data_IF_543883087526
#
_entry.id   IF_543883087526
#
_cell.length_a   1.000
_cell.length_b   1.000
_cell.length_c   1.000
_cell.angle_alpha   90.00
_cell.angle_beta   90.00
_cell.angle_gamma   90.00
#
_symmetry.space_group_name_H-M   'P 1'
#
loop_
_entity.id
_entity.type
_entity.pdbx_description
1 polymer ?
#
# COMPACT_ATOMS: atom_id res chain seq x y z
N UNK A 1 -45.52 -18.09 109.30
CA UNK A 1 -45.78 -19.64 109.14
C UNK A 1 -46.84 -19.68 107.81
N UNK A 2 -46.05 -19.94 106.63
CA UNK A 2 -46.13 -20.60 105.68
C UNK A 2 -47.67 -20.00 104.75
N UNK A 3 -47.08 -19.85 103.43
CA UNK A 3 -48.00 -20.08 102.46
C UNK A 3 -47.10 -19.55 101.27
N UNK A 4 -46.41 -21.02 100.30
CA UNK A 4 -46.14 -19.46 98.96
C UNK A 4 -47.56 -19.40 98.12
N UNK A 5 -47.37 -18.47 97.34
CA UNK A 5 -48.11 -18.13 96.35
C UNK A 5 -47.27 -17.80 94.93
N UNK A 6 -47.52 -19.31 93.77
CA UNK A 6 -47.40 -19.47 92.37
C UNK A 6 -48.22 -18.74 91.78
N UNK A 7 -48.55 -17.63 91.50
CA UNK A 7 -49.34 -17.03 90.59
C UNK A 7 -49.12 -17.12 89.01
N UNK A 8 -49.35 -17.73 87.93
CA UNK A 8 -49.07 -17.51 86.91
C UNK A 8 -50.46 -16.62 86.37
N UNK A 9 -49.87 -15.98 85.28
CA UNK A 9 -51.61 -15.22 83.89
C UNK A 9 -51.08 -13.80 84.18
N UNK A 10 -51.34 -13.26 83.07
CA UNK A 10 -51.33 -13.47 81.54
C UNK A 10 -51.30 -12.56 80.24
N UNK A 11 -50.80 -11.96 79.61
CA UNK A 11 -51.00 -11.25 78.33
C UNK A 11 -51.68 -9.80 78.67
N UNK A 12 -50.72 -8.47 77.94
CA UNK A 12 -51.08 -7.92 76.88
C UNK A 12 -50.27 -6.65 76.72
N UNK A 13 -49.84 -6.24 75.45
CA UNK A 13 -49.74 -4.47 75.35
C UNK A 13 -48.20 -4.35 74.72
N UNK A 14 -48.51 -4.26 73.83
CA UNK A 14 -47.60 -3.75 72.67
C UNK A 14 -47.22 -2.24 73.22
N UNK A 15 -45.45 -2.25 73.20
CA UNK A 15 -45.01 -0.79 72.58
C UNK A 15 -44.04 -0.92 71.94
N UNK A 16 -43.84 -0.50 70.71
CA UNK A 16 -42.97 -0.49 69.77
C UNK A 16 -42.00 0.45 69.61
N UNK A 17 -40.69 0.23 69.95
CA UNK A 17 -39.51 1.38 70.06
C UNK A 17 -38.48 0.87 69.03
N UNK A 18 -38.26 0.70 67.90
CA UNK A 18 -37.96 1.25 66.81
C UNK A 18 -36.21 2.23 67.82
N UNK A 19 -35.29 2.05 66.27
CA UNK A 19 -34.09 3.01 66.63
C UNK A 19 -33.16 2.00 67.20
N UNK A 20 -32.04 1.57 67.09
CA UNK A 20 -30.68 1.96 65.71
C UNK A 20 -30.07 1.02 64.90
N UNK A 21 -30.00 1.74 63.80
CA UNK A 21 -29.69 1.48 62.38
C UNK A 21 -28.30 0.92 62.21
N UNK A 22 -28.19 -0.59 62.06
CA UNK A 22 -27.00 -0.92 61.85
C UNK A 22 -27.28 -2.11 60.11
N UNK A 23 -27.59 -0.92 59.47
CA UNK A 23 -28.05 -1.38 57.77
C UNK A 23 -26.79 -0.30 57.02
N UNK A 24 -25.66 -0.33 56.71
CA UNK A 24 -24.62 0.26 56.55
C UNK A 24 -23.26 -0.02 56.39
N UNK A 25 -22.82 -1.35 56.10
CA UNK A 25 -21.58 -1.43 55.65
C UNK A 25 -21.64 -2.78 54.40
N UNK A 26 -22.48 -2.66 53.67
CA UNK A 26 -22.26 -4.01 52.29
C UNK A 26 -22.40 -2.49 51.35
N UNK A 27 -20.93 -2.48 51.21
CA UNK A 27 -20.26 -1.33 50.35
C UNK A 27 -20.14 -2.37 49.11
N UNK A 28 -21.49 -2.37 47.92
CA UNK A 28 -21.73 -3.36 47.21
C UNK A 28 -20.78 -3.26 46.25
N UNK A 29 -19.52 -4.33 46.10
CA UNK A 29 -18.77 -4.90 45.14
C UNK A 29 -19.10 -4.80 43.57
N UNK A 30 -20.09 -4.81 43.41
CA UNK A 30 -20.87 -4.39 41.95
C UNK A 30 -21.23 -3.64 41.47
N UNK A 31 -21.28 -2.57 42.83
CA UNK A 31 -21.21 -0.51 42.12
C UNK A 31 -20.01 -0.31 42.51
N UNK A 32 -18.82 -0.70 43.01
CA UNK A 32 -17.87 -0.30 42.99
C UNK A 32 -16.95 -0.56 41.57
N UNK A 33 -17.45 -1.92 41.52
CA UNK A 33 -16.59 -2.63 39.98
C UNK A 33 -16.97 -2.16 38.74
N UNK A 34 -18.53 -1.60 39.22
CA UNK A 34 -19.67 -1.11 37.74
C UNK A 34 -18.97 0.57 37.50
N UNK A 35 -18.65 1.34 38.81
CA UNK A 35 -18.32 2.70 38.83
C UNK A 35 -16.43 2.90 38.50
N UNK A 36 -16.07 1.74 38.67
CA UNK A 36 -14.56 1.77 38.13
C UNK A 36 -14.41 1.11 36.72
N UNK A 37 -15.19 0.36 36.34
CA UNK A 37 -15.87 0.12 34.66
C UNK A 37 -15.44 1.70 33.88
N UNK A 38 -16.81 2.02 34.64
CA UNK A 38 -17.33 3.93 34.05
C UNK A 38 -16.34 4.41 34.52
N UNK A 39 -15.55 4.63 35.04
CA UNK A 39 -13.91 5.06 35.12
C UNK A 39 -12.94 4.60 34.02
N UNK A 40 -13.29 3.29 34.02
CA UNK A 40 -12.13 3.35 32.61
C UNK A 40 -12.35 3.53 31.42
N UNK A 41 -13.77 3.12 31.27
CA UNK A 41 -14.51 3.55 30.10
C UNK A 41 -14.43 5.24 29.57
N UNK A 42 -14.70 5.83 30.53
CA UNK A 42 -14.98 7.29 30.65
C UNK A 42 -13.14 7.90 30.24
N UNK A 43 -12.24 7.05 30.81
CA UNK A 43 -10.80 7.54 30.42
C UNK A 43 -10.33 7.10 29.22
N UNK A 44 -10.92 6.11 29.08
CA UNK A 44 -10.39 5.68 27.19
C UNK A 44 -11.35 6.42 26.56
N UNK A 45 -12.56 6.56 26.90
CA UNK A 45 -13.60 7.56 25.62
C UNK A 45 -12.64 9.08 25.65
N UNK A 46 -12.70 9.71 26.55
CA UNK A 46 -11.37 10.82 26.54
C UNK A 46 -10.30 10.38 25.71
N UNK A 47 -9.50 9.70 25.41
CA UNK A 47 -8.39 9.05 24.71
C UNK A 47 -8.68 9.15 23.69
N UNK A 48 -9.77 8.47 22.95
CA UNK A 48 -10.17 8.41 21.54
C UNK A 48 -10.66 9.96 21.05
N UNK A 49 -11.35 10.37 22.11
CA UNK A 49 -12.23 11.72 21.60
C UNK A 49 -10.84 12.75 21.37
N UNK A 50 -9.31 12.84 22.18
CA UNK A 50 -8.43 13.24 21.97
C UNK A 50 -7.86 13.03 21.06
N UNK A 51 -7.64 11.73 20.51
CA UNK A 51 -6.63 11.18 19.40
C UNK A 51 -7.79 11.74 17.99
N UNK A 52 -8.63 11.58 18.03
CA UNK A 52 -9.82 11.97 16.97
C UNK A 52 -9.12 13.60 16.46
N UNK A 53 -9.76 14.40 17.85
CA UNK A 53 -9.24 15.86 17.67
C UNK A 53 -7.98 16.36 16.91
N UNK A 54 -6.79 15.75 17.52
CA UNK A 54 -5.41 15.66 16.64
C UNK A 54 -5.52 15.21 15.63
N UNK A 55 -6.36 13.78 14.81
CA UNK A 55 -6.51 13.81 13.48
C UNK A 55 -7.27 14.70 12.28
N UNK A 56 -8.37 15.43 13.33
CA UNK A 56 -8.78 16.58 12.70
C UNK A 56 -8.27 17.76 12.68
N UNK A 57 -6.89 17.75 13.35
CA UNK A 57 -5.97 19.14 13.32
C UNK A 57 -4.92 19.02 12.42
N UNK A 58 -4.40 17.83 12.53
CA UNK A 58 -3.37 17.29 11.38
C UNK A 58 -3.76 16.93 9.64
N UNK A 59 -5.53 17.23 9.36
CA UNK A 59 -6.03 17.19 8.37
C UNK A 59 -5.95 18.78 7.73
N UNK A 60 -5.70 19.62 9.06
CA UNK A 60 -6.28 21.25 8.77
C UNK A 60 -7.81 21.61 9.15
N UNK A 61 -8.25 20.42 10.12
CA UNK A 61 -9.62 20.63 10.66
C UNK A 61 -9.82 21.76 11.92
N UNK A 62 -10.70 22.56 12.96
CA UNK A 62 -10.48 22.46 14.40
C UNK A 62 -9.52 22.84 14.85
N UNK A 63 -8.87 24.12 14.05
CA UNK A 63 -7.73 24.56 14.02
C UNK A 63 -7.53 25.85 14.57
N UNK A 64 -8.87 26.37 15.42
CA UNK A 64 -9.34 27.67 16.18
C UNK A 64 -9.44 26.61 17.44
N UNK A 65 -8.79 27.77 18.16
CA UNK A 65 -8.61 27.73 19.67
C UNK A 65 -7.16 26.95 19.20
N UNK A 66 -6.45 27.07 18.80
CA UNK A 66 -4.87 26.20 18.97
C UNK A 66 -4.25 27.53 19.09
N UNK A 67 -2.73 27.74 19.94
CA UNK A 67 -1.80 28.69 20.53
C UNK A 67 -1.37 28.63 19.20
N UNK A 68 -0.27 29.51 18.81
CA UNK A 68 0.45 29.97 17.91
C UNK A 68 1.59 28.71 17.98
N UNK A 69 2.24 28.19 19.10
CA UNK A 69 3.46 27.29 19.43
C UNK A 69 2.54 26.00 19.01
N UNK A 70 1.07 25.82 19.65
CA UNK A 70 0.74 24.20 19.03
C UNK A 70 0.45 24.34 17.38
N UNK A 71 0.36 25.47 17.09
CA UNK A 71 0.55 25.22 15.11
C UNK A 71 1.57 24.69 14.84
N UNK A 72 2.69 25.54 15.05
CA UNK A 72 4.23 25.31 15.06
C UNK A 72 4.67 24.04 14.92
N UNK A 73 3.95 23.16 16.44
CA UNK A 73 4.68 22.09 16.54
C UNK A 73 3.93 20.80 15.62
N UNK A 74 2.60 21.36 15.34
CA UNK A 74 1.22 20.20 14.29
C UNK A 74 2.59 21.17 13.31
N UNK A 75 2.62 21.86 12.13
CA UNK A 75 3.84 21.87 10.95
C UNK A 75 4.73 21.32 11.39
N UNK A 76 5.53 21.45 12.11
CA UNK A 76 6.71 20.46 12.09
C UNK A 76 6.17 19.02 12.03
N UNK A 77 5.09 18.66 12.69
CA UNK A 77 4.61 17.03 12.76
C UNK A 77 4.82 16.95 11.26
N UNK A 78 3.91 17.16 10.62
CA UNK A 78 3.34 17.45 9.27
C UNK A 78 4.23 17.32 8.12
N UNK A 79 5.78 18.51 8.15
CA UNK A 79 6.65 18.18 7.66
C UNK A 79 7.43 17.63 7.41
N UNK A 80 7.80 16.45 8.60
CA UNK A 80 8.51 15.69 9.12
C UNK A 80 7.88 14.57 8.40
N UNK A 81 6.50 14.09 9.02
CA UNK A 81 6.04 13.46 7.93
C UNK A 81 6.20 13.03 6.59
N UNK A 82 5.61 14.57 6.29
CA UNK A 82 5.47 14.61 4.49
C UNK A 82 7.11 14.44 3.91
N UNK A 83 8.48 14.79 4.73
CA UNK A 83 9.52 14.32 3.97
C UNK A 83 9.85 12.79 4.00
N UNK A 84 9.50 12.02 5.48
CA UNK A 84 9.59 10.50 5.59
C UNK A 84 8.53 9.74 4.34
N UNK A 85 7.74 10.62 4.10
CA UNK A 85 6.53 9.90 2.60
C UNK A 85 7.43 10.14 1.31
N UNK A 86 7.73 11.51 1.15
CA UNK A 86 8.56 11.68 -0.41
C UNK A 86 9.90 10.83 -0.02
N UNK A 87 10.74 10.91 1.01
CA UNK A 87 11.78 9.52 1.02
C UNK A 87 11.80 8.03 0.78
N UNK A 88 10.46 7.94 1.65
CA UNK A 88 9.96 6.36 1.24
C UNK A 88 9.77 6.22 -0.52
N UNK A 89 9.16 7.14 -0.94
CA UNK A 89 8.84 6.75 -2.30
C UNK A 89 9.95 7.10 -3.61
N UNK A 90 10.67 8.37 -2.84
CA UNK A 90 11.76 8.13 -4.07
C UNK A 90 12.67 7.13 -4.35
N UNK A 91 13.02 6.36 -2.89
CA UNK A 91 14.10 5.40 -2.51
C UNK A 91 13.24 4.25 -3.67
N UNK A 92 11.98 3.81 -3.44
CA UNK A 92 11.04 2.48 -4.38
C UNK A 92 11.28 3.28 -5.66
N UNK A 93 10.96 4.47 -6.22
CA UNK A 93 11.02 4.57 -8.04
C UNK A 93 12.60 4.59 -7.86
N UNK A 94 13.35 5.04 -7.01
CA UNK A 94 14.78 4.64 -7.53
C UNK A 94 15.46 3.28 -7.47
N UNK A 95 14.83 2.31 -6.78
CA UNK A 95 15.16 0.88 -6.91
C UNK A 95 14.14 0.25 -8.30
N UNK A 96 12.84 0.90 -8.78
CA UNK A 96 12.43 0.09 -9.80
C UNK A 96 13.37 0.90 -11.08
N UNK A 97 13.66 2.25 -11.41
CA UNK A 97 14.22 2.33 -12.10
C UNK A 97 16.00 1.84 -12.50
N UNK A 98 16.78 1.07 -11.52
CA UNK A 98 18.05 0.20 -11.15
C UNK A 98 17.44 -0.63 -11.58
N UNK A 99 16.60 -1.47 -11.51
CA UNK A 99 15.66 -2.66 -11.92
C UNK A 99 15.60 -2.22 -13.39
N UNK A 100 14.95 -1.77 -13.87
CA UNK A 100 14.54 -1.11 -15.33
C UNK A 100 15.58 -1.02 -16.23
N UNK A 101 16.84 -0.52 -15.90
CA UNK A 101 18.08 -0.51 -16.48
C UNK A 101 19.06 -1.84 -16.26
N UNK A 102 18.78 -2.82 -15.55
CA UNK A 102 19.39 -4.16 -15.46
C UNK A 102 18.97 -4.51 -16.35
N UNK A 103 17.48 -4.92 -16.83
CA UNK A 103 16.29 -5.54 -17.34
C UNK A 103 16.95 -4.87 -18.99
N UNK A 104 17.23 -3.75 -19.19
CA UNK A 104 17.30 -3.10 -20.20
C UNK A 104 19.03 -3.60 -20.95
N UNK A 105 20.10 -3.39 -19.47
CA UNK A 105 21.19 -3.57 -20.08
C UNK A 105 21.30 -5.75 -20.88
N UNK A 106 20.46 -5.98 -19.92
CA UNK A 106 20.36 -7.87 -20.18
C UNK A 106 20.05 -7.94 -21.47
N UNK A 107 18.59 -7.09 -22.09
CA UNK A 107 18.16 -7.45 -23.24
C UNK A 107 19.01 -6.85 -24.43
N UNK A 108 19.74 -5.78 -23.92
CA UNK A 108 20.88 -5.07 -24.92
C UNK A 108 21.88 -6.65 -25.62
N UNK A 109 22.77 -6.64 -24.38
CA UNK A 109 23.39 -8.03 -24.65
C UNK A 109 23.16 -9.51 -24.96
N UNK A 110 21.88 -9.71 -24.93
CA UNK A 110 21.10 -10.81 -25.54
C UNK A 110 20.99 -10.79 -27.32
N UNK A 111 20.60 -9.07 -27.41
CA UNK A 111 20.37 -8.59 -28.68
C UNK A 111 21.72 -8.65 -29.54
N UNK A 112 22.57 -8.36 -29.06
CA UNK A 112 23.97 -8.47 -29.73
C UNK A 112 24.52 -9.43 -29.97
N UNK A 113 23.97 -10.30 -28.75
CA UNK A 113 24.38 -12.02 -28.58
C UNK A 113 23.61 -12.23 -30.33
N UNK A 114 22.23 -11.99 -30.26
CA UNK A 114 21.49 -12.94 -31.47
C UNK A 114 22.07 -12.14 -32.28
N UNK A 115 22.81 -10.65 -33.15
CA UNK A 115 22.68 -9.98 -34.38
C UNK A 115 24.06 -10.64 -34.39
N UNK A 116 24.84 -11.69 -33.94
CA UNK A 116 26.29 -11.44 -34.05
C UNK A 116 25.80 -13.14 -34.68
N UNK A 117 24.86 -13.82 -33.73
CA UNK A 117 25.01 -15.26 -34.13
C UNK A 117 24.03 -15.08 -35.63
N UNK A 118 23.40 -14.45 -35.98
CA UNK A 118 22.65 -14.02 -37.14
C UNK A 118 23.83 -13.80 -38.20
N UNK A 119 24.45 -12.74 -38.42
CA UNK A 119 25.58 -12.97 -38.81
C UNK A 119 26.83 -13.89 -39.40
N UNK A 120 26.78 -14.33 -38.26
CA UNK A 120 28.01 -15.83 -38.86
C UNK A 120 26.81 -16.85 -39.91
N UNK A 121 25.70 -16.90 -38.75
CA UNK A 121 24.55 -18.09 -40.12
C UNK A 121 24.37 -17.65 -40.72
N UNK A 122 24.40 -15.94 -41.79
CA UNK A 122 24.57 -15.69 -42.69
C UNK A 122 25.66 -15.45 -43.77
N UNK A 123 26.86 -15.82 -43.18
CA UNK A 123 28.27 -15.83 -43.72
C UNK A 123 28.27 -17.45 -44.01
N UNK A 124 27.93 -18.25 -43.29
CA UNK A 124 28.17 -19.93 -43.22
C UNK A 124 27.02 -20.56 -44.35
N UNK A 125 25.74 -19.70 -44.76
CA UNK A 125 24.88 -20.10 -45.55
C UNK A 125 25.39 -19.19 -47.27
N UNK A 126 25.61 -18.05 -47.07
CA UNK A 126 26.62 -17.65 -48.33
C UNK A 126 27.54 -18.68 -48.73
N UNK A 127 28.66 -19.15 -48.03
CA UNK A 127 29.34 -20.03 -48.17
C UNK A 127 29.10 -20.98 -48.72
N UNK A 128 28.33 -21.89 -48.21
CA UNK A 128 27.71 -22.92 -48.90
C UNK A 128 26.85 -23.04 -50.35
N UNK A 129 26.47 -21.95 -50.61
CA UNK A 129 26.04 -21.78 -51.64
C UNK A 129 27.45 -21.42 -52.54
N UNK A 130 28.25 -21.01 -52.60
CA UNK A 130 29.45 -20.34 -52.89
C UNK A 130 29.84 -21.61 -53.35
N UNK A 131 30.36 -22.58 -52.24
CA UNK A 131 30.62 -24.07 -52.61
C UNK A 131 30.06 -24.67 -53.49
N UNK A 132 28.82 -24.79 -53.84
CA UNK A 132 27.86 -25.56 -54.82
C UNK A 132 28.79 -25.08 -55.53
N UNK A 133 28.10 -23.33 -56.17
CA UNK A 133 28.66 -23.05 -57.44
C UNK A 133 30.05 -23.14 -58.34
N UNK A 134 30.89 -23.63 -56.87
CA UNK A 134 32.40 -23.83 -57.29
C UNK A 134 32.05 -25.85 -58.14
N UNK A 135 30.96 -26.27 -57.72
CA UNK A 135 30.82 -27.98 -58.06
C UNK A 135 30.68 -27.85 -59.22
N UNK A 136 30.30 -27.06 -59.98
CA UNK A 136 29.51 -26.81 -61.54
C UNK A 136 30.21 -26.21 -62.43
N UNK A 137 31.49 -26.31 -62.09
CA UNK A 137 33.11 -26.25 -62.82
C UNK A 137 33.96 -27.47 -63.53
N UNK A 138 33.13 -28.43 -63.47
CA UNK A 138 33.94 -29.37 -64.80
C UNK A 138 33.00 -29.84 -65.72
N UNK A 139 33.59 -29.76 -66.85
CA UNK A 139 33.00 -30.41 -67.96
C UNK A 139 31.80 -30.95 -68.74
N UNK A 140 31.36 -29.67 -69.63
CA UNK A 140 30.35 -29.89 -70.69
C UNK A 140 30.17 -28.46 -71.66
N UNK A 141 30.76 -28.33 -72.60
CA UNK A 141 30.17 -27.58 -74.20
C UNK A 141 29.33 -27.07 -74.34
N UNK A 142 29.03 -25.15 -74.24
CA UNK A 142 28.45 -25.16 -75.60
C UNK A 142 26.99 -24.59 -75.86
N UNK A 143 26.84 -23.20 -76.12
CA UNK A 143 25.82 -22.53 -77.04
C UNK A 143 24.84 -21.49 -76.23
N UNK A 144 24.69 -20.30 -76.82
CA UNK A 144 23.57 -19.14 -76.55
C UNK A 144 22.39 -19.06 -75.77
N UNK A 145 22.45 -17.82 -75.72
CA UNK A 145 21.78 -16.18 -75.47
C UNK A 145 20.04 -16.77 -75.21
N UNK A 146 19.26 -15.73 -74.65
CA UNK A 146 19.07 -14.23 -74.65
C UNK A 146 18.79 -13.70 -73.70
N UNK A 147 18.74 -12.44 -74.00
CA UNK A 147 18.41 -11.62 -72.81
C UNK A 147 16.89 -11.39 -72.15
N UNK A 148 16.77 -10.83 -70.75
CA UNK A 148 15.82 -9.80 -70.40
C UNK A 148 16.58 -8.72 -69.28
N UNK A 149 16.62 -7.43 -70.36
CA UNK A 149 16.77 -6.64 -68.79
C UNK A 149 15.29 -5.81 -69.13
N UNK A 150 14.71 -5.80 -67.95
CA UNK A 150 14.20 -4.55 -67.67
C UNK A 150 13.96 -4.22 -66.22
N UNK A 151 14.39 -3.76 -65.27
CA UNK A 151 13.90 -2.69 -64.64
C UNK A 151 12.16 -3.11 -63.84
N UNK A 152 12.52 -3.09 -62.18
CA UNK A 152 10.85 -2.77 -60.85
C UNK A 152 11.74 -3.20 -59.48
N UNK A 153 11.71 -2.81 -58.71
CA UNK A 153 11.88 -1.07 -58.30
C UNK A 153 12.56 -1.22 -57.12
N UNK A 154 13.43 0.06 -57.00
CA UNK A 154 14.06 0.08 -55.74
C UNK A 154 12.71 0.78 -55.00
N UNK A 155 11.73 0.68 -54.07
CA UNK A 155 11.29 0.92 -53.03
C UNK A 155 11.80 1.54 -51.82
N UNK A 156 12.96 2.39 -51.77
CA UNK A 156 12.93 2.99 -50.71
C UNK A 156 11.40 3.73 -50.34
N UNK A 157 11.22 3.07 -49.36
CA UNK A 157 9.85 3.85 -48.84
C UNK A 157 10.26 3.67 -47.53
N UNK A 158 10.95 4.47 -46.47
CA UNK A 158 11.11 4.22 -45.59
C UNK A 158 9.64 5.08 -44.55
N UNK A 159 9.10 4.08 -44.48
CA UNK A 159 7.15 4.09 -43.56
C UNK A 159 8.05 4.31 -42.27
N UNK A 160 8.38 5.69 -41.72
CA UNK A 160 8.55 5.89 -40.36
C UNK A 160 7.77 6.21 -39.62
N UNK A 161 6.50 5.87 -39.56
CA UNK A 161 5.17 6.10 -38.60
C UNK A 161 5.14 5.52 -37.30
N UNK A 162 5.99 5.68 -36.42
CA UNK A 162 5.78 4.85 -35.07
C UNK A 162 5.04 5.79 -34.45
N UNK A 163 3.51 5.91 -34.38
CA UNK A 163 2.83 6.88 -33.73
C UNK A 163 2.94 6.18 -32.39
N UNK A 164 3.87 6.45 -31.22
CA UNK A 164 3.58 6.05 -29.87
C UNK A 164 2.99 6.81 -29.17
N UNK A 165 1.83 7.38 -29.81
CA UNK A 165 0.82 8.54 -28.36
C UNK A 165 0.63 7.65 -27.03
N UNK A 166 1.18 7.83 -26.32
CA UNK A 166 0.82 7.61 -24.48
C UNK A 166 -0.75 8.32 -24.28
N UNK A 167 -1.34 7.72 -24.34
CA UNK A 167 -3.10 8.59 -23.78
C UNK A 167 -2.48 8.61 -22.30
N UNK A 168 -2.13 9.63 -21.31
CA UNK A 168 -2.15 10.08 -19.67
C UNK A 168 -3.54 10.20 -19.55
N UNK A 169 -4.81 9.44 -19.54
CA UNK A 169 -5.84 9.60 -18.53
C UNK A 169 -6.06 9.89 -17.17
N UNK A 170 -5.66 10.93 -17.22
CA UNK A 170 -6.17 11.06 -15.63
C UNK A 170 -7.45 11.21 -15.57
N UNK A 171 -7.39 9.40 -14.47
CA UNK A 171 -8.70 9.93 -13.79
C UNK A 171 -8.74 10.56 -12.58
N UNK A 172 -8.99 11.75 -12.97
CA UNK A 172 -9.26 12.77 -11.51
C UNK A 172 -10.97 12.49 -11.62
N UNK A 173 -11.41 11.04 -11.08
CA UNK A 173 -12.58 10.63 -10.40
C UNK A 173 -12.58 11.29 -8.92
N UNK A 174 -13.17 12.18 -8.90
CA UNK A 174 -13.72 12.45 -7.83
C UNK A 174 -13.74 12.25 -5.73
N UNK A 175 -12.80 13.97 -5.88
CA UNK A 175 -13.02 14.16 -4.46
C UNK A 175 -14.15 15.00 -3.88
N UNK A 176 -14.94 14.76 -3.26
CA UNK A 176 -16.27 14.90 -2.80
C UNK A 176 -16.55 15.49 -1.47
#
# INVERSE_FOLDING_TARGET
IVSLEVGSRSSSGLHKLTGDMNQQQTVCLPLLARSFENGDYARLKKQVDEANRELRNMRGDELQGLTIEELKQLEKTLETGLRRVLHRKGEQIMEQINDLRKKESKLVDENIFLQKQIAEMSKIGIQMVAELENIIHEEGQSSETITNISHSGNSRENDDSSDTSLRLGLSCAGWK
#
